data_IF_957388171781
#
_entry.id   IF_957388171781
#
_cell.length_a   1.000
_cell.length_b   1.000
_cell.length_c   1.000
_cell.angle_alpha   90.00
_cell.angle_beta   90.00
_cell.angle_gamma   90.00
#
_symmetry.space_group_name_H-M   'P 1'
#
loop_
_entity.id
_entity.type
_entity.pdbx_description
1 polymer ?
#
# COMPACT_ATOMS: atom_id res chain seq x y z
N UNK A 1 5.65 -11.75 -2.17
CA UNK A 1 5.36 -11.22 -3.59
C UNK A 1 4.71 -9.46 -3.07
N UNK A 2 3.44 -9.67 -2.08
CA UNK A 2 2.63 -8.09 -1.74
C UNK A 2 3.48 -7.63 -1.13
N UNK A 3 3.99 -8.35 0.27
CA UNK A 3 5.03 -7.56 1.00
C UNK A 3 6.04 -6.84 0.78
N UNK A 4 6.89 -7.84 -0.67
CA UNK A 4 8.06 -6.70 -1.58
C UNK A 4 7.09 -5.69 -1.66
N UNK A 5 6.02 -5.70 -2.66
CA UNK A 5 5.18 -4.38 -3.06
C UNK A 5 4.91 -3.41 -2.27
N UNK A 6 4.04 -3.44 -1.46
CA UNK A 6 4.15 -2.96 -0.06
C UNK A 6 5.74 -2.43 0.06
N UNK A 7 6.55 -2.87 0.27
CA UNK A 7 7.83 -2.48 0.62
C UNK A 7 7.77 -0.96 0.08
N UNK A 8 7.90 -1.82 -1.48
CA UNK A 8 8.47 -0.73 -1.86
C UNK A 8 7.48 0.21 -2.61
N UNK A 9 6.31 0.26 -2.39
CA UNK A 9 5.38 1.14 -2.68
C UNK A 9 5.71 2.22 -1.46
N UNK A 10 6.18 2.20 -0.04
CA UNK A 10 6.04 2.57 0.64
C UNK A 10 6.98 3.37 0.73
N UNK A 11 8.38 2.84 -0.09
CA UNK A 11 9.68 3.66 -0.07
C UNK A 11 9.46 4.28 -1.48
N UNK A 12 8.25 4.33 -1.80
CA UNK A 12 8.17 5.19 -3.45
C UNK A 12 9.23 5.04 -4.78
N UNK A 13 9.35 3.69 -4.50
CA UNK A 13 10.23 2.75 -5.53
C UNK A 13 9.78 2.08 -7.01
N UNK A 14 8.13 2.25 -6.19
CA UNK A 14 7.04 1.62 -7.28
C UNK A 14 5.57 2.10 -7.08
N UNK A 15 4.73 2.40 -7.88
CA UNK A 15 3.56 2.53 -7.24
C UNK A 15 2.27 1.67 -7.54
N UNK A 16 1.44 2.16 -6.58
CA UNK A 16 0.00 0.47 -6.56
C UNK A 16 -0.09 0.42 -7.97
N UNK A 17 -0.51 1.58 -8.90
CA UNK A 17 -1.01 1.40 -10.17
C UNK A 17 -0.10 -0.03 -11.02
N UNK A 18 0.70 -0.21 -10.53
CA UNK A 18 1.60 -0.99 -11.54
C UNK A 18 1.54 -2.14 -10.86
N UNK A 19 0.90 -2.75 -9.62
CA UNK A 19 0.79 -3.82 -8.40
C UNK A 19 0.16 -4.59 -9.31
N UNK A 20 0.45 -5.76 -10.17
CA UNK A 20 -0.67 -6.66 -10.29
C UNK A 20 -1.67 -7.22 -9.79
N UNK A 21 -3.44 -7.39 -10.29
CA UNK A 21 -4.33 -7.51 -9.88
C UNK A 21 -4.36 -8.55 -8.67
N UNK A 22 -4.01 -9.67 -9.12
CA UNK A 22 -3.39 -10.58 -8.33
C UNK A 22 -3.33 -10.48 -6.60
N UNK A 23 -2.02 -9.54 -6.60
CA UNK A 23 -1.45 -8.55 -5.20
C UNK A 23 -2.08 -7.25 -4.83
N UNK A 24 -2.89 -6.61 -6.00
CA UNK A 24 -3.60 -5.44 -5.56
C UNK A 24 -4.00 -5.89 -3.68
N UNK A 25 -5.14 -6.43 -3.54
CA UNK A 25 -6.31 -6.85 -2.55
C UNK A 25 -5.06 -7.09 -1.11
N UNK A 26 -4.02 -8.17 -1.64
CA UNK A 26 -3.08 -8.47 -0.23
C UNK A 26 -2.47 -7.31 0.18
N UNK A 27 -1.39 -6.25 -0.64
CA UNK A 27 -1.07 -5.00 -0.57
C UNK A 27 -1.99 -4.05 -0.34
N UNK A 28 -3.21 -3.93 -0.05
CA UNK A 28 -4.18 -2.93 0.25
C UNK A 28 -4.37 -3.30 1.75
N UNK A 29 -4.52 -4.87 1.94
CA UNK A 29 -4.69 -5.24 3.62
C UNK A 29 -3.15 -4.82 4.34
N UNK A 30 -2.51 -5.25 3.56
CA UNK A 30 -1.12 -4.62 4.23
C UNK A 30 -0.64 -3.32 4.40
N UNK A 31 -1.45 -2.57 3.45
CA UNK A 31 -1.29 -0.95 4.06
C UNK A 31 -2.09 -0.91 4.84
N UNK A 32 -3.38 -1.58 4.77
CA UNK A 32 -4.36 -0.71 6.03
C UNK A 32 -3.61 -1.68 7.43
N UNK A 33 -3.13 -2.48 7.97
CA UNK A 33 -2.40 -2.98 9.06
C UNK A 33 -1.34 -1.86 9.54
N UNK A 34 -0.61 -1.24 8.37
CA UNK A 34 0.27 -0.24 8.47
C UNK A 34 0.08 1.17 9.00
N UNK A 35 -1.32 1.67 8.33
CA UNK A 35 -2.13 2.57 9.42
C UNK A 35 -2.25 2.72 10.64
N UNK A 36 -2.58 1.09 10.90
CA UNK A 36 -3.13 1.03 12.31
C UNK A 36 -2.05 0.72 13.14
N UNK A 37 -0.85 0.31 12.46
CA UNK A 37 0.16 0.33 12.94
C UNK A 37 1.12 1.60 13.48
N UNK A 38 0.71 2.74 12.26
CA UNK A 38 1.08 4.17 12.12
C UNK A 38 2.26 3.93 11.99
N UNK A 39 2.81 3.09 10.60
CA UNK A 39 4.05 3.18 9.75
C UNK A 39 3.80 4.42 9.13
N UNK A 40 2.47 4.30 8.07
CA UNK A 40 2.14 5.13 7.35
C UNK A 40 0.60 6.11 7.80
N UNK A 41 0.40 7.10 7.64
CA UNK A 41 -0.73 7.91 7.64
C UNK A 41 -2.08 7.39 6.85
N UNK A 42 -3.27 7.61 7.60
CA UNK A 42 -4.32 7.30 6.91
C UNK A 42 -4.39 8.16 5.44
N UNK A 43 -4.48 9.29 5.36
CA UNK A 43 -3.98 10.45 3.97
C UNK A 43 -2.71 9.82 3.14
N UNK A 44 -1.51 9.17 3.69
CA UNK A 44 -0.30 8.83 2.98
C UNK A 44 -0.84 7.00 2.66
N UNK A 45 -2.12 6.58 2.89
CA UNK A 45 -2.60 5.52 2.27
C UNK A 45 -3.46 6.25 1.32
N UNK A 46 -4.57 6.84 1.46
CA UNK A 46 -5.47 7.52 0.13
C UNK A 46 -4.42 8.27 -1.24
N UNK A 47 -3.27 8.70 -0.87
CA UNK A 47 -2.34 9.19 -1.63
C UNK A 47 -1.97 7.87 -2.70
N UNK A 48 -1.68 7.16 -1.81
CA UNK A 48 -0.78 5.64 -2.69
C UNK A 48 -1.68 4.77 -3.54
N UNK A 49 -2.96 4.93 -3.23
CA UNK A 49 -4.05 3.48 -3.42
C UNK A 49 -5.28 4.11 -3.99
N UNK A 50 -4.72 5.42 -3.99
CA UNK A 50 -6.43 6.74 -4.35
C UNK A 50 -7.64 5.74 -3.73
N UNK A 51 -7.59 5.38 -2.71
CA UNK A 51 -8.83 4.65 -2.09
C UNK A 51 -9.38 5.47 -0.60
N UNK A 52 -10.21 6.28 -0.20
CA UNK A 52 -10.46 6.26 0.79
C UNK A 52 -10.65 5.52 1.81
N UNK A 53 -9.71 5.84 2.97
CA UNK A 53 -9.34 5.08 4.76
C UNK A 53 -10.65 4.49 4.98
#
# INVERSE_FOLDING_TARGET
>A
MAKIWRNRIIAGTQFFSDCPARYRDAVVALLREDVENGVITAERFSEITGMDW
#
